data_IF_404467749085
#
_entry.id   IF_404467749085
#
_cell.length_a   1.000
_cell.length_b   1.000
_cell.length_c   1.000
_cell.angle_alpha   90.00
_cell.angle_beta   90.00
_cell.angle_gamma   90.00
#
_symmetry.space_group_name_H-M   'P 1'
#
loop_
_entity.id
_entity.type
_entity.pdbx_description
1 polymer ?
#
# COMPACT_ATOMS: atom_id res chain seq x y z
N UNK A 1 -7.74 -5.48 10.43
CA UNK A 1 -7.17 -5.69 11.80
C UNK A 1 -5.83 -5.75 12.25
N UNK A 2 -5.06 -5.73 13.70
CA UNK A 2 -3.56 -6.30 13.94
C UNK A 2 -3.26 -7.35 13.76
N UNK A 3 -4.62 -8.47 14.07
CA UNK A 3 -4.33 -9.77 14.57
C UNK A 3 -4.62 -10.04 12.55
N UNK A 4 -5.19 -9.65 12.03
CA UNK A 4 -4.85 -10.60 10.45
C UNK A 4 -3.51 -10.61 9.65
N UNK A 5 -2.99 -9.28 10.03
CA UNK A 5 -1.80 -8.85 9.85
C UNK A 5 -0.77 -9.80 10.27
N UNK A 6 -0.90 -9.91 11.45
CA UNK A 6 0.07 -11.21 12.23
C UNK A 6 0.45 -12.90 11.82
N UNK A 7 -1.03 -12.99 11.65
CA UNK A 7 -1.94 -13.98 11.04
C UNK A 7 -1.67 -14.49 9.42
N UNK A 8 -1.83 -13.48 8.79
CA UNK A 8 -1.03 -13.20 7.53
C UNK A 8 0.71 -13.55 7.57
N UNK A 9 1.25 -13.01 7.91
CA UNK A 9 2.89 -12.80 8.18
C UNK A 9 3.53 -13.61 8.97
N UNK A 10 3.10 -14.61 9.77
CA UNK A 10 3.31 -15.70 10.31
C UNK A 10 3.89 -16.60 9.44
N UNK A 11 2.94 -17.65 8.39
CA UNK A 11 3.65 -18.55 7.58
C UNK A 11 4.45 -18.06 6.78
N UNK A 12 4.69 -16.62 6.40
CA UNK A 12 5.64 -16.07 5.72
C UNK A 12 7.11 -15.89 6.04
N UNK A 13 6.93 -15.43 7.16
CA UNK A 13 8.34 -14.90 7.77
C UNK A 13 8.92 -17.20 8.31
N UNK A 14 7.79 -17.80 8.34
CA UNK A 14 8.92 -19.20 8.66
C UNK A 14 9.04 -19.49 6.98
N UNK A 15 8.30 -19.44 6.23
CA UNK A 15 8.56 -19.74 4.52
C UNK A 15 10.33 -18.86 4.52
N UNK A 16 10.43 -17.52 4.95
CA UNK A 16 11.69 -17.06 4.47
C UNK A 16 13.01 -17.28 5.38
N UNK A 17 12.58 -17.59 7.24
CA UNK A 17 13.70 -18.45 7.38
C UNK A 17 14.06 -19.75 6.90
N UNK A 18 12.99 -20.71 6.08
CA UNK A 18 13.52 -21.53 6.10
C UNK A 18 14.24 -21.70 4.27
N UNK A 19 14.20 -20.14 3.66
CA UNK A 19 14.74 -20.00 2.31
C UNK A 19 15.81 -18.78 2.55
N UNK A 20 16.39 -18.57 3.18
CA UNK A 20 16.99 -17.32 3.12
C UNK A 20 17.68 -17.08 1.90
N UNK A 21 18.19 -17.96 1.48
CA UNK A 21 19.09 -17.62 0.04
C UNK A 21 17.07 -16.50 -1.18
N UNK A 22 16.28 -16.43 -1.06
CA UNK A 22 15.00 -16.00 -1.88
C UNK A 22 14.58 -14.91 -1.21
N UNK A 23 14.93 -14.08 -2.16
CA UNK A 23 13.76 -13.09 -1.71
C UNK A 23 11.99 -13.11 -1.82
N UNK A 24 11.56 -13.08 -0.71
CA UNK A 24 10.56 -12.86 -0.51
C UNK A 24 9.23 -11.62 -0.80
N UNK A 25 8.47 -11.07 -1.79
CA UNK A 25 7.85 -10.02 -2.15
C UNK A 25 6.40 -10.19 -1.50
N UNK A 26 6.40 -9.17 -0.62
CA UNK A 26 4.68 -9.31 0.06
C UNK A 26 4.20 -8.19 -0.14
N UNK A 27 3.10 -8.17 -0.67
CA UNK A 27 2.44 -7.48 -1.81
C UNK A 27 1.02 -7.38 -0.46
N UNK A 28 0.62 -5.19 -0.38
CA UNK A 28 -0.39 -5.53 0.04
C UNK A 28 -0.87 -4.08 -0.38
N UNK A 29 -2.71 -4.30 -0.80
CA UNK A 29 -3.26 -3.56 -1.60
C UNK A 29 -4.12 -2.57 -0.99
N UNK A 30 -4.32 -1.21 -1.22
CA UNK A 30 -4.89 -0.47 -0.58
C UNK A 30 -4.65 -0.24 1.18
N UNK A 31 -3.64 -0.34 1.09
CA UNK A 31 -3.00 -0.08 2.73
C UNK A 31 -3.66 1.09 3.58
N UNK A 32 -3.86 2.16 2.96
CA UNK A 32 -4.29 3.59 3.65
C UNK A 32 -6.11 3.54 3.97
N UNK A 33 -6.57 2.29 3.73
CA UNK A 33 -7.77 2.31 4.19
C UNK A 33 -7.68 1.29 5.74
N UNK A 34 -7.02 0.84 5.42
CA UNK A 34 -6.37 0.26 7.30
C UNK A 34 -6.38 1.32 8.40
N UNK A 35 -7.03 0.60 9.57
CA UNK A 35 -6.86 1.36 10.85
C UNK A 35 -5.23 1.10 11.26
N UNK A 36 -4.18 0.27 10.53
CA UNK A 36 -3.33 -0.02 12.11
C UNK A 36 -2.39 0.50 10.52
N UNK A 37 -2.06 1.60 10.15
CA UNK A 37 -1.11 2.18 9.39
C UNK A 37 0.43 2.22 9.93
N UNK A 38 0.16 2.33 11.53
CA UNK A 38 1.48 2.28 12.33
C UNK A 38 2.30 1.09 12.16
N UNK A 39 1.42 -0.09 12.12
CA UNK A 39 2.09 -1.58 11.78
C UNK A 39 2.81 -1.23 10.87
N UNK A 40 1.79 -1.09 9.47
CA UNK A 40 2.39 -1.18 8.32
C UNK A 40 3.82 0.33 8.38
N UNK A 41 3.83 0.51 8.93
CA UNK A 41 5.18 1.39 9.34
C UNK A 41 5.94 0.88 10.00
N UNK A 42 5.71 0.12 11.02
CA UNK A 42 6.80 -1.05 11.62
C UNK A 42 7.17 -1.49 10.62
N UNK A 43 6.44 -1.87 9.95
CA UNK A 43 7.09 -3.43 9.39
C UNK A 43 7.99 -3.10 8.06
N UNK A 44 7.65 -1.32 7.38
CA UNK A 44 8.45 -1.27 6.20
C UNK A 44 9.39 -0.61 6.42
N UNK A 45 9.39 0.57 7.52
CA UNK A 45 10.94 0.94 8.04
C UNK A 45 11.56 0.20 9.01
N UNK A 46 11.02 0.23 10.13
CA UNK A 46 11.64 -0.77 11.01
C UNK A 46 11.93 -2.17 10.78
N UNK A 47 11.48 -3.02 9.77
CA UNK A 47 11.85 -4.52 9.48
C UNK A 47 10.99 -5.04 10.79
N UNK A 48 10.40 -4.87 11.64
CA UNK A 48 9.73 -5.54 12.78
C UNK A 48 8.38 -5.71 12.67
N UNK A 49 7.85 -6.65 13.42
CA UNK A 49 6.24 -6.83 13.54
C UNK A 49 6.23 -6.82 15.00
N UNK A 50 5.21 -6.04 16.13
CA UNK A 50 5.23 -5.80 17.13
C UNK A 50 6.48 -5.87 18.18
N UNK A 51 7.50 -5.29 17.80
CA UNK A 51 8.48 -5.36 17.90
C UNK A 51 9.58 -6.50 17.70
N UNK A 52 9.10 -7.63 17.05
CA UNK A 52 10.05 -8.49 16.78
C UNK A 52 10.34 -8.69 15.44
N UNK A 53 11.69 -8.95 15.03
CA UNK A 53 12.50 -9.02 13.95
C UNK A 53 11.83 -9.86 12.71
N UNK A 54 11.47 -9.11 11.56
CA UNK A 54 10.79 -9.91 10.38
C UNK A 54 12.15 -10.28 9.47
N UNK A 55 12.30 -11.46 9.15
CA UNK A 55 13.66 -12.14 8.32
C UNK A 55 13.58 -11.00 7.31
N UNK A 56 14.89 -11.20 6.89
CA UNK A 56 15.83 -9.69 6.07
C UNK A 56 15.52 -9.93 4.57
N UNK A 57 15.57 -11.51 3.88
CA UNK A 57 14.99 -11.92 3.00
C UNK A 57 13.48 -10.98 2.57
N UNK A 58 12.79 -10.60 3.29
CA UNK A 58 11.25 -9.95 3.01
C UNK A 58 11.31 -8.69 2.24
N UNK A 59 10.92 -8.42 0.84
CA UNK A 59 10.92 -7.03 0.16
C UNK A 59 9.10 -6.44 0.56
N UNK A 60 9.11 -5.46 1.16
CA UNK A 60 7.36 -5.39 1.26
C UNK A 60 7.21 -3.61 -0.04
N UNK A 61 6.09 -4.27 0.03
CA UNK A 61 5.43 -3.68 -1.33
C UNK A 61 3.76 -3.05 -1.37
N UNK A 62 3.90 -1.96 -1.30
CA UNK A 62 2.16 -1.47 -1.08
C UNK A 62 1.71 -0.85 -2.23
N UNK A 63 0.37 -0.81 -2.60
CA UNK A 63 -1.14 0.40 -2.98
C UNK A 63 -1.53 0.91 -1.92
N UNK A 64 -1.80 2.22 -2.71
CA UNK A 64 -2.36 3.28 -1.53
C UNK A 64 -3.80 3.82 -2.42
N UNK A 65 -4.54 4.45 -2.05
CA UNK A 65 -6.02 4.88 -2.70
C UNK A 65 -5.54 6.42 -2.42
N UNK A 66 -5.57 7.17 -3.87
CA UNK A 66 -5.75 8.76 -3.26
C UNK A 66 -6.10 9.53 -2.19
N UNK A 67 -5.62 10.27 -1.61
CA UNK A 67 -6.63 10.90 -0.88
C UNK A 67 -6.64 12.37 -1.42
N UNK A 68 -8.27 12.28 -1.36
CA UNK A 68 -8.47 14.26 -2.10
C UNK A 68 -8.88 14.60 -0.81
N UNK A 69 -7.75 15.78 -0.61
CA UNK A 69 -8.26 16.60 0.34
C UNK A 69 -9.55 18.01 -0.48
N UNK A 70 -10.55 18.33 -0.19
CA UNK A 70 -11.42 19.13 -0.81
C UNK A 70 -10.77 20.34 -0.76
N UNK A 71 -10.00 20.45 -0.26
CA UNK A 71 -9.48 21.93 -0.11
C UNK A 71 -8.13 22.30 -1.32
N UNK A 72 -7.53 20.96 -1.77
CA UNK A 72 -6.70 20.93 -2.47
C UNK A 72 -7.68 21.24 -4.09
N UNK A 73 -7.28 22.58 -4.61
CA UNK A 73 -7.94 23.22 -5.77
C UNK A 73 -7.69 21.70 -7.15
N UNK A 74 -7.11 20.69 -7.03
CA UNK A 74 -7.11 19.76 -8.03
C UNK A 74 -8.63 19.09 -8.46
N UNK A 75 -9.42 19.73 -8.44
CA UNK A 75 -10.23 19.38 -9.34
C UNK A 75 -10.12 19.50 -10.97
N UNK A 76 -8.91 18.74 -11.40
CA UNK A 76 -8.87 18.27 -12.45
C UNK A 76 -10.40 17.58 -13.30
N UNK A 77 -11.01 18.41 -13.42
CA UNK A 77 -12.18 18.22 -14.71
C UNK A 77 -11.24 17.47 -16.50
N UNK A 78 -11.39 16.72 -16.18
CA UNK A 78 -10.96 16.13 -17.52
C UNK A 78 -11.92 16.79 -18.43
N UNK A 79 -11.23 17.52 -19.48
CA UNK A 79 -12.38 18.27 -20.91
C UNK A 79 -13.65 17.08 -21.31
N UNK A 80 -13.66 16.11 -20.77
CA UNK A 80 -14.38 15.02 -21.32
C UNK A 80 -15.46 14.33 -20.49
N UNK A 81 -15.81 14.98 -19.33
CA UNK A 81 -16.55 14.50 -18.44
C UNK A 81 -16.52 13.26 -18.02
N UNK A 82 -15.65 12.52 -18.07
CA UNK A 82 -15.07 11.65 -17.47
C UNK A 82 -14.37 11.43 -15.44
N UNK A 83 -15.14 12.17 -14.59
CA UNK A 83 -14.82 11.65 -13.35
C UNK A 83 -14.25 10.52 -13.13
N UNK A 84 -12.99 10.24 -13.29
CA UNK A 84 -12.95 8.84 -12.66
C UNK A 84 -12.40 8.58 -11.21
N UNK A 85 -11.75 9.89 -10.78
CA UNK A 85 -11.72 9.73 -9.37
C UNK A 85 -13.30 9.21 -8.01
N UNK A 86 -13.37 8.25 -8.06
CA UNK A 86 -14.41 8.08 -7.18
C UNK A 86 -14.02 9.06 -5.76
N UNK A 87 -14.35 10.06 -5.34
CA UNK A 87 -14.71 10.46 -4.61
C UNK A 87 -14.69 9.24 -2.43
N UNK A 88 -14.96 8.54 -3.12
CA UNK A 88 -15.78 7.41 -1.99
C UNK A 88 -14.99 6.61 -1.21
N UNK A 89 -13.41 6.75 -1.30
CA UNK A 89 -12.22 6.41 -0.93
C UNK A 89 -12.04 6.51 0.54
N UNK A 90 -13.06 6.05 2.01
CA UNK A 90 -12.32 6.21 3.09
C UNK A 90 -11.00 5.81 3.51
N UNK A 91 -9.93 6.88 3.18
CA UNK A 91 -8.55 6.71 3.66
C UNK A 91 -8.34 7.29 4.76
N UNK A 92 -7.17 6.68 5.37
CA UNK A 92 -6.55 7.50 6.85
C UNK A 92 -5.04 8.67 5.96
N UNK A 93 -4.56 9.48 6.64
CA UNK A 93 -3.62 10.16 6.20
C UNK A 93 -2.05 8.86 6.16
N UNK A 94 -1.19 9.24 5.71
CA UNK A 94 0.04 8.56 5.93
C UNK A 94 1.14 8.81 6.66
N UNK A 95 1.12 8.36 7.70
CA UNK A 95 2.92 8.51 8.29
C UNK A 95 3.29 9.27 7.44
N UNK A 96 4.06 10.22 7.93
CA UNK A 96 4.92 11.05 7.20
C UNK A 96 6.35 10.00 6.36
N UNK A 97 6.98 9.24 7.59
CA UNK A 97 7.98 7.82 6.89
C UNK A 97 7.18 7.21 5.71
N UNK A 98 6.14 6.60 5.59
CA UNK A 98 6.00 6.21 4.57
C UNK A 98 5.35 7.10 3.49
N UNK A 99 4.70 8.57 3.96
CA UNK A 99 4.62 9.26 2.83
C UNK A 99 6.05 9.52 1.77
N UNK A 100 6.96 9.55 2.33
CA UNK A 100 8.69 9.56 1.96
C UNK A 100 8.72 8.35 0.86
N UNK A 101 7.79 7.22 1.05
CA UNK A 101 8.96 6.22 -0.18
C UNK A 101 7.40 6.10 -1.46
N UNK A 102 6.66 6.97 -1.12
CA UNK A 102 5.17 6.78 -2.10
C UNK A 102 6.06 7.15 -3.50
N UNK A 103 5.34 6.48 -4.20
CA UNK A 103 5.60 6.98 -5.92
C UNK A 103 4.14 6.51 -6.70
N UNK A 104 4.08 8.03 -7.37
CA UNK A 104 3.05 7.80 -8.45
C UNK A 104 2.83 7.16 -9.85
N UNK A 105 2.37 5.90 -9.93
CA UNK A 105 2.09 4.72 -10.74
C UNK A 105 1.72 5.12 -11.90
N UNK A 106 0.57 6.56 -11.94
CA UNK A 106 -0.22 7.10 -12.78
C UNK A 106 -1.43 6.62 -12.67
N UNK A 107 -2.46 7.10 -14.08
CA UNK A 107 -3.67 6.78 -13.86
C UNK A 107 -3.63 5.74 -15.56
N UNK A 108 -4.50 4.76 -15.37
CA UNK A 108 -4.61 4.14 -16.54
C UNK A 108 -5.47 4.97 -17.76
N UNK A 109 -4.56 4.08 -18.85
CA UNK A 109 -4.86 5.35 -19.99
C UNK A 109 -6.46 4.80 -20.58
N UNK A 110 -7.23 5.36 -21.83
CA UNK A 110 -8.52 4.72 -21.78
C UNK A 110 -8.38 4.05 -23.35
N UNK A 111 -6.80 3.88 -23.97
CA UNK A 111 -6.57 2.52 -25.49
C UNK A 111 -6.28 1.50 -24.16
N UNK A 112 -5.26 1.97 -23.40
CA UNK A 112 -4.97 0.36 -22.46
C UNK A 112 -6.51 -0.12 -21.84
N UNK A 113 -6.86 0.92 -21.41
CA UNK A 113 -8.22 0.24 -20.81
C UNK A 113 -9.42 -0.79 -21.91
N UNK A 114 -9.47 0.14 -22.71
CA UNK A 114 -10.11 -0.82 -24.04
C UNK A 114 -9.18 -2.41 -24.30
N UNK A 115 -8.13 -2.80 -24.40
CA UNK A 115 -7.34 -3.60 -24.33
C UNK A 115 -7.84 -4.67 -23.30
N UNK A 116 -8.32 -4.16 -22.01
CA UNK A 116 -8.93 -4.95 -20.86
C UNK A 116 -10.09 -5.46 -20.77
N UNK A 117 -11.03 -4.90 -21.16
CA UNK A 117 -12.31 -4.75 -21.14
C UNK A 117 -13.11 -5.82 -22.88
#
# INVERSE_FOLDING_TARGET
>A
TEEQIKDFMFPISKLAEQIPKIELVVFFDEVNTSSCLGLFKEMFMDGTLHGTNLPKNIFFTAAINPSINPNDGSQKQTKDGFQVHRLDYIVHELPQSLNSLKVSYGILDPNTLKDYV
#
